data_IF_685227517343
#
_entry.id   IF_685227517343
#
_cell.length_a   1.000
_cell.length_b   1.000
_cell.length_c   1.000
_cell.angle_alpha   90.00
_cell.angle_beta   90.00
_cell.angle_gamma   90.00
#
_symmetry.space_group_name_H-M   'P 1'
#
loop_
_entity.id
_entity.type
_entity.pdbx_description
1 polymer ?
#
# COMPACT_ATOMS: atom_id res chain seq x y z
N UNK A 1 53.03 -43.64 -40.84
CA UNK A 1 51.64 -43.83 -39.77
C UNK A 1 52.47 -43.52 -38.23
N UNK A 2 52.56 -42.86 -37.50
CA UNK A 2 52.91 -43.14 -35.95
C UNK A 2 52.40 -41.92 -35.76
N UNK A 3 50.98 -42.04 -34.76
CA UNK A 3 50.25 -40.88 -33.54
C UNK A 3 51.15 -41.01 -32.84
N UNK A 4 51.45 -39.68 -32.08
CA UNK A 4 51.84 -39.08 -31.02
C UNK A 4 50.77 -38.69 -30.03
N UNK A 5 50.92 -39.70 -28.84
CA UNK A 5 50.13 -39.37 -27.53
C UNK A 5 50.41 -38.13 -26.75
N UNK A 6 50.13 -37.39 -26.42
CA UNK A 6 50.46 -35.98 -25.84
C UNK A 6 49.80 -36.44 -24.23
N UNK A 7 51.02 -36.80 -23.44
CA UNK A 7 50.38 -36.67 -22.26
C UNK A 7 50.59 -35.57 -21.17
N UNK A 8 49.60 -34.88 -21.00
CA UNK A 8 49.76 -33.62 -20.82
C UNK A 8 49.71 -33.84 -19.36
N UNK A 9 50.72 -33.10 -18.43
CA UNK A 9 51.10 -32.83 -17.19
C UNK A 9 50.81 -31.85 -16.16
N UNK A 10 49.59 -32.03 -15.19
CA UNK A 10 48.86 -30.95 -14.68
C UNK A 10 49.95 -30.55 -13.15
N UNK A 11 50.38 -29.31 -13.20
CA UNK A 11 51.29 -29.02 -12.47
C UNK A 11 50.45 -28.68 -10.82
N UNK A 12 50.80 -29.10 -10.10
CA UNK A 12 50.30 -29.38 -8.34
C UNK A 12 49.47 -27.57 -8.74
N UNK A 13 50.10 -26.73 -8.91
CA UNK A 13 49.12 -25.28 -8.61
C UNK A 13 48.17 -25.33 -9.18
N UNK A 14 47.63 -25.78 -10.63
CA UNK A 14 46.56 -26.23 -11.34
C UNK A 14 45.66 -27.07 -10.48
N UNK A 15 46.39 -27.90 -9.99
CA UNK A 15 45.19 -29.13 -8.81
C UNK A 15 45.02 -28.26 -7.73
N UNK A 16 45.50 -27.35 -7.25
CA UNK A 16 45.16 -26.82 -6.44
C UNK A 16 43.81 -25.61 -6.87
N UNK A 17 44.28 -25.28 -7.75
CA UNK A 17 43.25 -24.12 -8.13
C UNK A 17 41.18 -24.67 -8.72
N UNK A 18 41.87 -26.30 -8.90
CA UNK A 18 40.38 -27.17 -9.54
C UNK A 18 39.89 -27.55 -8.20
N UNK A 19 40.76 -27.58 -6.78
CA UNK A 19 40.03 -27.94 -5.93
C UNK A 19 39.20 -26.81 -5.25
N UNK A 20 39.88 -26.02 -4.94
CA UNK A 20 39.26 -24.64 -4.54
C UNK A 20 37.78 -24.15 -5.44
N UNK A 21 38.20 -24.51 -6.37
CA UNK A 21 36.68 -24.28 -7.42
C UNK A 21 35.36 -25.01 -7.25
N UNK A 22 35.69 -26.09 -7.15
CA UNK A 22 35.08 -27.47 -6.69
C UNK A 22 34.72 -27.42 -5.07
N UNK A 23 35.59 -27.06 -3.90
CA UNK A 23 35.11 -26.67 -3.10
C UNK A 23 34.23 -25.41 -2.80
N UNK A 24 34.20 -24.23 -3.52
CA UNK A 24 33.37 -23.24 -3.64
C UNK A 24 32.03 -23.56 -4.36
N UNK A 25 32.43 -24.33 -5.12
CA UNK A 25 30.68 -24.86 -6.20
C UNK A 25 29.99 -25.96 -4.97
N UNK A 26 30.22 -26.46 -4.58
CA UNK A 26 29.68 -27.43 -3.19
C UNK A 26 29.63 -26.79 -2.09
N UNK A 27 30.07 -25.53 -1.74
CA UNK A 27 29.32 -24.51 -0.49
C UNK A 27 28.47 -24.06 -1.29
N UNK A 28 27.96 -23.73 -2.32
CA UNK A 28 27.06 -22.70 -3.38
C UNK A 28 26.09 -23.50 -3.44
N UNK A 29 26.17 -24.76 -3.92
CA UNK A 29 24.96 -26.01 -3.63
C UNK A 29 24.67 -26.18 -2.34
N UNK A 30 25.43 -26.40 -1.46
CA UNK A 30 24.58 -26.84 -0.37
C UNK A 30 24.04 -25.61 0.31
N UNK A 31 24.36 -24.26 -0.17
CA UNK A 31 23.50 -23.10 0.75
C UNK A 31 22.59 -22.95 -0.20
N UNK A 32 22.32 -23.63 -1.32
CA UNK A 32 21.04 -23.37 -2.71
C UNK A 32 19.94 -24.47 -2.24
N UNK A 33 20.46 -25.70 -1.58
CA UNK A 33 19.58 -26.79 -1.05
C UNK A 33 19.38 -26.89 0.64
N UNK A 34 19.73 -25.74 1.40
CA UNK A 34 19.60 -26.06 2.80
C UNK A 34 18.38 -25.47 2.97
N UNK A 35 17.55 -24.55 2.13
CA UNK A 35 16.23 -24.66 2.63
C UNK A 35 14.83 -25.54 2.74
N UNK A 36 15.83 -26.31 1.97
CA UNK A 36 14.53 -27.74 1.58
C UNK A 36 14.61 -29.05 2.49
N UNK A 37 15.66 -29.03 2.91
CA UNK A 37 15.95 -30.24 4.29
C UNK A 37 15.07 -29.67 5.28
N UNK A 38 14.56 -27.92 5.75
CA UNK A 38 14.64 -27.68 7.41
C UNK A 38 13.19 -28.08 7.14
N UNK A 39 12.67 -28.25 6.04
CA UNK A 39 10.73 -27.75 6.12
C UNK A 39 10.15 -29.67 6.18
N UNK A 40 11.05 -30.56 5.87
CA UNK A 40 10.99 -31.88 5.44
C UNK A 40 10.93 -32.49 7.12
N UNK A 41 11.44 -32.31 8.58
CA UNK A 41 11.63 -32.54 9.40
C UNK A 41 10.56 -31.51 10.42
N UNK A 42 9.50 -30.31 10.05
CA UNK A 42 8.52 -29.92 10.61
C UNK A 42 6.81 -30.30 10.78
N UNK A 43 7.10 -31.52 9.72
CA UNK A 43 5.48 -32.17 9.45
C UNK A 43 5.25 -33.31 10.12
N UNK A 44 6.30 -33.70 11.14
CA UNK A 44 5.98 -35.05 11.40
C UNK A 44 6.17 -35.42 12.72
N UNK A 45 4.73 -35.09 13.66
CA UNK A 45 3.99 -35.21 15.05
C UNK A 45 2.69 -35.57 15.49
N UNK A 46 2.51 -36.84 15.89
CA UNK A 46 0.95 -36.90 15.61
C UNK A 46 -0.03 -36.23 16.59
N UNK A 47 -0.74 -36.06 16.41
CA UNK A 47 -2.10 -35.99 17.30
C UNK A 47 -1.76 -36.87 18.10
N UNK A 48 -2.52 -36.31 19.64
CA UNK A 48 -3.13 -37.04 20.88
C UNK A 48 -2.76 -36.51 22.35
N UNK A 49 -3.13 -36.05 23.20
CA UNK A 49 -4.71 -37.03 23.75
C UNK A 49 -5.20 -36.53 25.16
N UNK A 50 -6.26 -36.28 25.67
CA UNK A 50 -6.56 -35.78 26.78
C UNK A 50 -6.17 -36.28 27.91
N UNK A 51 -6.21 -36.04 29.01
CA UNK A 51 -6.44 -36.99 30.13
C UNK A 51 -7.08 -35.83 30.79
N UNK A 52 -8.20 -36.59 31.74
CA UNK A 52 -9.56 -36.12 32.68
C UNK A 52 -8.68 -36.84 33.61
N UNK A 53 -8.81 -35.90 34.98
CA UNK A 53 -8.59 -35.86 36.23
C UNK A 53 -8.47 -34.67 37.11
N UNK A 54 -9.43 -34.16 38.04
CA UNK A 54 -10.08 -34.84 39.32
C UNK A 54 -11.29 -34.17 39.36
N UNK A 55 -12.41 -34.79 39.66
CA UNK A 55 -13.72 -34.29 40.45
C UNK A 55 -13.11 -34.60 41.82
N UNK A 56 -14.04 -33.88 42.52
CA UNK A 56 -14.64 -33.90 44.46
C UNK A 56 -13.24 -33.10 45.02
N UNK A 57 -13.87 -32.47 45.66
CA UNK A 57 -14.80 -32.42 47.23
C UNK A 57 -15.84 -31.37 47.09
N UNK A 58 -17.17 -31.28 46.87
CA UNK A 58 -17.98 -30.24 47.35
C UNK A 58 -18.51 -31.28 49.00
N UNK A 59 -18.07 -30.99 49.62
CA UNK A 59 -19.68 -30.36 51.26
C UNK A 59 -19.66 -30.02 52.31
N UNK A 60 -20.76 -29.12 52.16
CA UNK A 60 -21.59 -28.04 53.74
C UNK A 60 -20.69 -27.37 54.68
N UNK A 61 -20.69 -26.11 54.81
CA UNK A 61 -21.77 -25.67 55.81
C UNK A 61 -22.61 -24.27 55.61
N UNK A 62 -24.11 -24.95 55.54
CA UNK A 62 -24.72 -23.35 55.77
C UNK A 62 -24.26 -22.44 57.54
N UNK A 63 -24.28 -21.62 56.62
CA UNK A 63 -24.70 -20.74 58.31
C UNK A 63 -24.88 -18.76 57.69
N UNK A 64 -26.40 -18.92 57.74
CA UNK A 64 -26.49 -17.80 58.26
C UNK A 64 -25.88 -16.58 59.25
N UNK A 65 -25.80 -15.74 58.40
CA UNK A 65 -25.27 -14.37 59.55
C UNK A 65 -25.47 -13.12 59.02
N UNK A 66 -26.16 -12.58 59.57
CA UNK A 66 -27.19 -11.24 59.16
C UNK A 66 -25.85 -10.00 59.12
N UNK A 67 -25.64 -9.26 58.18
CA UNK A 67 -24.86 -8.21 58.57
C UNK A 67 -25.72 -6.73 58.40
N UNK A 68 -25.24 -6.26 59.88
CA UNK A 68 -26.45 -4.89 60.74
C UNK A 68 -25.97 -3.89 59.81
N UNK A 69 -27.02 -3.06 59.70
CA UNK A 69 -27.52 -2.04 59.26
C UNK A 69 -26.68 -1.17 60.01
N UNK A 70 -26.08 0.07 59.52
CA UNK A 70 -25.38 1.35 60.62
C UNK A 70 -25.85 2.25 60.22
N UNK A 71 -26.94 2.71 61.04
CA UNK A 71 -27.51 4.30 60.48
C UNK A 71 -26.60 5.30 60.25
N UNK A 72 -26.46 6.25 59.71
CA UNK A 72 -25.50 7.06 59.72
C UNK A 72 -26.90 8.72 59.82
N UNK A 73 -26.72 9.32 60.88
CA UNK A 73 -27.57 10.40 61.00
C UNK A 73 -26.89 11.41 60.23
N UNK A 74 -27.87 12.09 59.73
CA UNK A 74 -27.92 13.33 58.32
C UNK A 74 -27.38 14.49 59.72
N UNK A 75 -26.30 15.25 59.08
CA UNK A 75 -25.73 16.44 59.50
C UNK A 75 -26.19 17.89 58.88
N UNK A 76 -26.59 18.96 59.80
CA UNK A 76 -26.80 19.97 58.42
C UNK A 76 -26.15 20.89 57.91
N UNK A 77 -26.86 20.89 56.88
CA UNK A 77 -25.83 21.52 55.86
C UNK A 77 -25.71 23.01 55.58
N UNK A 78 -24.52 23.88 55.62
CA UNK A 78 -24.51 25.04 54.97
C UNK A 78 -25.17 25.86 54.20
N UNK A 79 -25.97 26.42 54.09
CA UNK A 79 -26.86 27.64 52.87
C UNK A 79 -26.11 27.93 51.98
N UNK A 80 -26.62 27.91 50.76
CA UNK A 80 -26.59 28.87 49.75
C UNK A 80 -25.18 29.48 49.40
N UNK A 81 -25.16 28.59 48.31
CA UNK A 81 -24.50 29.86 46.97
C UNK A 81 -25.20 29.52 45.54
N UNK A 82 -26.13 30.10 45.17
CA UNK A 82 -26.64 29.88 43.87
C UNK A 82 -25.76 30.40 42.67
N UNK A 83 -25.65 30.04 41.76
CA UNK A 83 -24.98 30.89 40.04
C UNK A 83 -23.19 30.46 40.25
N UNK A 84 -23.50 28.94 39.93
CA UNK A 84 -22.08 29.06 38.55
C UNK A 84 -22.88 28.34 37.60
N UNK A 85 -23.31 28.86 36.27
CA UNK A 85 -23.59 28.11 35.00
C UNK A 85 -23.58 26.59 34.71
N UNK A 86 -24.71 26.11 34.64
CA UNK A 86 -24.37 24.78 34.17
C UNK A 86 -23.88 24.70 32.66
N UNK A 87 -23.10 24.53 32.19
CA UNK A 87 -22.98 23.79 31.09
C UNK A 87 -23.27 22.68 30.73
N UNK A 88 -24.14 22.75 30.10
CA UNK A 88 -24.87 20.80 29.43
C UNK A 88 -23.49 19.96 29.39
N UNK A 89 -23.56 18.96 30.13
CA UNK A 89 -22.42 17.75 30.19
C UNK A 89 -22.42 17.89 28.51
N UNK A 90 -24.09 17.65 27.98
CA UNK A 90 -23.96 17.23 25.96
C UNK A 90 -22.74 17.77 25.37
N UNK A 91 -22.99 19.27 25.90
CA UNK A 91 -21.50 20.13 24.75
C UNK A 91 -20.23 19.66 25.33
N UNK A 92 -20.17 19.17 26.42
CA UNK A 92 -18.69 18.93 26.82
C UNK A 92 -18.38 17.59 26.54
N UNK A 93 -19.45 16.63 26.32
CA UNK A 93 -19.33 15.08 25.91
C UNK A 93 -18.99 15.36 24.41
N UNK A 94 -20.18 16.42 23.37
CA UNK A 94 -19.83 16.28 22.13
C UNK A 94 -18.23 16.75 22.08
N UNK A 95 -17.41 17.22 22.83
CA UNK A 95 -16.38 18.04 23.10
C UNK A 95 -15.27 17.01 22.77
N UNK A 96 -15.46 15.97 23.19
CA UNK A 96 -14.51 14.60 23.23
C UNK A 96 -14.88 13.20 23.15
N UNK A 97 -15.29 13.65 21.75
CA UNK A 97 -15.56 12.86 20.42
C UNK A 97 -13.85 12.71 19.79
N UNK A 98 -13.08 11.67 20.39
CA UNK A 98 -11.62 12.06 19.73
C UNK A 98 -11.75 11.37 18.19
N UNK A 99 -11.61 12.79 17.34
CA UNK A 99 -11.99 12.44 16.40
C UNK A 99 -10.90 11.48 15.81
N UNK A 100 -11.16 10.25 15.38
CA UNK A 100 -10.82 10.14 14.30
C UNK A 100 -9.28 10.51 13.43
N UNK A 101 -8.50 10.30 13.96
CA UNK A 101 -7.30 10.77 12.77
C UNK A 101 -7.72 10.21 11.20
N UNK A 102 -8.28 11.31 10.31
CA UNK A 102 -8.16 10.84 8.77
C UNK A 102 -7.07 10.26 8.28
N UNK A 103 -7.64 9.24 7.87
CA UNK A 103 -6.27 7.92 7.02
C UNK A 103 -7.39 7.88 5.56
N UNK A 104 -6.11 8.09 4.97
CA UNK A 104 -6.10 8.59 3.45
C UNK A 104 -5.00 7.07 3.09
N UNK A 105 -5.61 6.60 1.91
CA UNK A 105 -5.22 5.82 1.05
C UNK A 105 -5.08 5.96 -0.64
N UNK A 106 -3.90 6.35 -0.75
CA UNK A 106 -3.89 6.30 -2.68
C UNK A 106 -3.49 5.39 -2.73
N UNK A 107 -4.31 4.07 -3.42
CA UNK A 107 -4.27 2.60 -4.36
C UNK A 107 -4.15 2.70 -5.21
N UNK A 108 -3.29 1.88 -5.82
CA UNK A 108 -2.96 1.82 -7.35
C UNK A 108 -2.07 0.88 -7.56
N UNK A 109 -1.16 0.86 -8.67
CA UNK A 109 -0.41 -0.08 -9.16
C UNK A 109 0.92 0.58 -9.53
N UNK A 110 2.08 0.08 -9.64
CA UNK A 110 3.21 1.09 -10.12
C UNK A 110 3.20 1.51 -11.65
N UNK A 111 3.83 2.91 -11.48
CA UNK A 111 3.54 3.44 -12.89
C UNK A 111 2.10 4.69 -13.26
N UNK A 112 1.79 4.03 -12.30
CA UNK A 112 0.24 4.68 -12.90
C UNK A 112 -0.02 6.75 -11.97
N UNK A 113 1.02 7.51 -11.82
CA UNK A 113 1.39 8.27 -10.98
C UNK A 113 1.10 8.92 -9.73
N UNK A 114 1.52 7.88 -9.08
CA UNK A 114 1.59 7.20 -7.38
C UNK A 114 2.02 8.44 -6.94
N UNK A 115 3.39 8.76 -7.52
CA UNK A 115 4.54 9.76 -6.92
C UNK A 115 3.96 11.20 -6.77
N UNK A 116 3.23 11.26 -7.84
CA UNK A 116 2.56 12.95 -7.89
C UNK A 116 1.41 13.10 -6.99
N UNK A 117 0.26 12.40 -7.34
CA UNK A 117 -0.57 12.07 -6.50
C UNK A 117 -0.46 12.40 -5.02
N UNK A 118 0.88 11.11 -4.61
CA UNK A 118 1.09 11.32 -3.22
C UNK A 118 1.73 12.88 -2.68
N UNK A 119 2.64 13.61 -3.45
CA UNK A 119 2.93 14.67 -3.32
C UNK A 119 1.83 15.55 -3.22
N UNK A 120 0.77 15.88 -3.52
CA UNK A 120 -0.51 16.22 -3.66
C UNK A 120 -1.26 16.08 -2.46
N UNK A 121 -1.59 14.79 -1.58
CA UNK A 121 -2.30 14.32 -1.22
C UNK A 121 -0.99 14.52 0.51
N UNK A 122 0.12 14.46 0.35
CA UNK A 122 0.57 14.60 1.72
C UNK A 122 1.11 16.06 1.66
N UNK A 123 0.55 17.00 1.14
CA UNK A 123 0.88 18.44 0.89
C UNK A 123 -0.71 18.93 1.81
N UNK A 124 -1.77 18.10 2.04
CA UNK A 124 -2.96 18.58 2.46
C UNK A 124 -2.99 19.10 3.85
N UNK A 125 -2.03 18.51 4.46
CA UNK A 125 -1.60 19.72 5.87
C UNK A 125 -0.01 19.19 6.50
N UNK A 126 -0.33 19.99 7.39
CA UNK A 126 1.56 20.33 7.96
C UNK A 126 2.21 19.31 8.43
N UNK A 127 1.41 17.64 9.25
CA UNK A 127 1.85 16.89 10.07
C UNK A 127 0.97 15.87 9.75
N UNK A 128 1.67 15.00 8.29
CA UNK A 128 1.26 14.05 7.71
C UNK A 128 2.21 13.18 8.27
N UNK A 129 1.96 11.72 8.51
CA UNK A 129 2.58 11.12 8.27
C UNK A 129 2.67 10.16 7.40
N UNK A 130 3.02 10.40 6.52
CA UNK A 130 3.28 9.28 4.92
C UNK A 130 4.23 8.39 5.25
N UNK A 131 3.35 7.28 4.90
CA UNK A 131 3.42 5.48 4.81
C UNK A 131 3.94 5.48 3.81
N UNK A 132 4.84 5.97 2.61
CA UNK A 132 5.31 5.91 1.15
C UNK A 132 5.57 4.54 0.89
N UNK A 133 4.59 3.58 0.29
CA UNK A 133 5.11 2.57 -0.05
C UNK A 133 5.18 1.28 1.35
N UNK A 134 4.48 1.12 1.92
CA UNK A 134 4.76 0.63 3.29
C UNK A 134 4.60 -1.02 2.92
N UNK A 135 4.14 -1.62 2.49
CA UNK A 135 4.66 -2.99 1.53
C UNK A 135 6.05 -2.90 0.42
N UNK A 136 6.84 -2.01 0.45
CA UNK A 136 7.69 -1.94 0.23
C UNK A 136 8.80 -3.49 0.90
N UNK A 137 8.67 -4.39 1.52
CA UNK A 137 9.38 -5.32 1.85
C UNK A 137 9.09 -6.76 0.88
N UNK A 138 7.79 -6.69 0.87
CA UNK A 138 7.74 -7.59 -0.21
C UNK A 138 8.28 -7.37 -1.45
N UNK A 139 8.88 -6.60 -1.99
CA UNK A 139 9.97 -6.51 -3.17
C UNK A 139 8.86 -6.35 -4.54
N UNK A 140 9.14 -6.51 -5.47
CA UNK A 140 8.27 -6.32 -6.64
C UNK A 140 7.20 -7.51 -6.88
N UNK A 141 6.91 -8.05 -5.80
CA UNK A 141 5.48 -8.89 -6.11
C UNK A 141 3.96 -8.65 -6.01
N UNK A 142 3.26 -8.62 -6.93
CA UNK A 142 1.70 -7.93 -6.56
C UNK A 142 1.32 -9.10 -5.75
N UNK A 143 0.43 -8.79 -4.47
CA UNK A 143 0.08 -9.46 -3.84
C UNK A 143 -1.66 -9.66 -3.79
N UNK A 144 -2.21 -10.54 -4.84
CA UNK A 144 -3.45 -11.21 -5.60
C UNK A 144 -3.69 -12.39 -4.79
N UNK A 145 -2.50 -13.05 -4.24
CA UNK A 145 -3.08 -14.60 -4.24
C UNK A 145 -3.88 -14.70 -2.92
N UNK A 146 -4.81 -15.59 -2.97
CA UNK A 146 -5.03 -15.92 -1.09
C UNK A 146 -4.34 -16.97 -0.78
N UNK A 147 -3.54 -16.77 -0.36
CA UNK A 147 -2.56 -17.00 0.96
C UNK A 147 -1.37 -16.11 1.91
N UNK A 148 -0.82 -16.88 3.09
CA UNK A 148 -0.39 -16.68 3.95
C UNK A 148 -0.10 -15.04 4.40
N UNK A 149 1.00 -15.17 2.94
CA UNK A 149 2.02 -13.69 2.70
C UNK A 149 1.35 -12.60 2.84
N UNK A 150 -0.30 -12.40 1.42
CA UNK A 150 -0.95 -11.63 1.39
C UNK A 150 -1.62 -11.36 2.53
N UNK A 151 -2.22 -12.21 3.09
CA UNK A 151 -3.17 -11.92 4.51
C UNK A 151 -2.02 -11.00 5.63
N UNK A 152 -1.19 -11.66 5.69
CA UNK A 152 0.18 -11.08 6.29
C UNK A 152 0.31 -9.83 5.87
N UNK A 153 0.59 -9.65 4.81
CA UNK A 153 0.81 -7.96 4.14
C UNK A 153 -0.20 -7.11 4.72
N UNK A 154 -1.39 -7.68 4.36
CA UNK A 154 -2.80 -6.65 4.81
C UNK A 154 -3.15 -6.54 5.72
N UNK A 155 -2.98 -7.51 6.77
CA UNK A 155 -2.69 -7.46 8.21
C UNK A 155 -1.61 -6.28 8.50
N UNK A 156 -0.85 -6.31 8.36
CA UNK A 156 0.30 -5.07 8.38
C UNK A 156 -0.33 -3.71 8.11
N UNK A 157 -0.43 -3.85 6.88
CA UNK A 157 -1.41 -2.53 6.20
C UNK A 157 -2.33 -1.97 7.28
N UNK A 158 -3.71 -2.90 7.89
CA UNK A 158 -4.72 -2.97 8.71
C UNK A 158 -3.54 -1.99 9.64
N UNK A 159 -2.92 -2.77 10.54
CA UNK A 159 -2.52 -2.24 11.58
C UNK A 159 -1.66 -1.12 12.29
N UNK A 160 -0.77 -0.57 10.51
CA UNK A 160 0.25 0.54 10.49
C UNK A 160 -1.05 1.58 10.12
N UNK A 161 -2.40 1.30 9.17
CA UNK A 161 -3.19 2.68 9.65
C UNK A 161 -3.65 2.58 10.88
N UNK A 162 -4.07 2.01 11.47
CA UNK A 162 -4.44 2.09 12.94
C UNK A 162 -3.42 2.37 14.43
N UNK A 163 -2.53 2.75 13.38
CA UNK A 163 -0.99 2.82 14.36
C UNK A 163 -1.17 2.21 15.60
N UNK A 164 -1.17 1.09 15.34
CA UNK A 164 -1.37 -0.33 16.35
C UNK A 164 -0.09 -0.97 15.68
N UNK A 165 0.86 -1.12 15.81
CA UNK A 165 1.85 -2.27 15.03
C UNK A 165 2.38 -2.83 16.74
N UNK A 166 2.21 -4.01 16.35
CA UNK A 166 3.04 -5.53 17.62
C UNK A 166 4.19 -5.77 17.08
N UNK A 167 4.85 -6.12 17.96
CA UNK A 167 6.51 -6.43 17.67
C UNK A 167 6.69 -7.62 16.43
N UNK A 168 5.48 -8.48 15.95
CA UNK A 168 5.83 -9.43 15.16
C UNK A 168 6.20 -8.67 13.93
N UNK A 169 6.02 -7.37 13.86
CA UNK A 169 6.14 -6.94 12.34
C UNK A 169 7.86 -6.04 12.74
N UNK A 170 8.45 -6.10 13.51
CA UNK A 170 9.72 -5.60 13.52
C UNK A 170 10.28 -5.81 12.58
N UNK A 171 10.83 -7.05 12.00
CA UNK A 171 11.23 -7.46 10.75
C UNK A 171 11.24 -5.78 9.63
N UNK A 172 9.93 -5.64 9.04
CA UNK A 172 9.55 -5.08 8.31
C UNK A 172 9.79 -3.46 8.57
N UNK A 173 9.53 -3.02 10.00
CA UNK A 173 10.19 -2.19 10.55
C UNK A 173 11.15 -1.68 10.61
N UNK A 174 12.23 -2.35 10.79
CA UNK A 174 13.89 -2.40 10.86
C UNK A 174 13.74 -2.09 8.96
N UNK A 175 13.14 -2.68 8.11
CA UNK A 175 13.39 -2.68 6.84
C UNK A 175 13.19 -1.43 6.12
N UNK A 176 11.80 -1.28 6.63
CA UNK A 176 11.19 0.54 5.91
C UNK A 176 12.01 1.61 6.97
N UNK A 177 12.58 1.72 8.01
CA UNK A 177 13.12 2.37 8.50
C UNK A 177 14.74 2.72 7.67
N UNK A 178 15.64 1.64 7.02
CA UNK A 178 16.38 2.13 6.20
C UNK A 178 16.08 2.28 4.55
N UNK A 179 14.74 2.61 4.19
CA UNK A 179 14.38 3.07 2.83
C UNK A 179 14.16 4.02 2.72
N UNK A 180 15.65 4.69 2.34
CA UNK A 180 15.79 6.14 1.66
C UNK A 180 14.15 7.13 1.70
N UNK A 181 13.54 6.44 0.46
CA UNK A 181 12.37 7.03 -0.28
C UNK A 181 11.13 6.95 1.14
N UNK A 182 11.05 5.95 1.95
CA UNK A 182 9.66 5.75 2.98
C UNK A 182 10.51 6.80 4.30
N UNK A 183 11.94 7.41 4.37
CA UNK A 183 12.21 8.62 5.56
C UNK A 183 12.02 9.89 4.90
N UNK A 184 12.24 10.20 3.48
CA UNK A 184 11.85 11.01 2.58
C UNK A 184 10.93 11.93 2.97
N UNK A 185 10.30 11.07 2.50
CA UNK A 185 8.20 11.24 2.06
C UNK A 185 7.66 11.52 3.55
N UNK A 186 8.21 10.10 4.21
CA UNK A 186 7.21 10.44 6.11
C UNK A 186 8.54 11.23 6.68
N UNK A 187 8.87 12.69 6.39
CA UNK A 187 8.92 14.03 6.77
C UNK A 187 8.16 14.23 8.06
N UNK A 188 7.18 14.17 8.65
CA UNK A 188 6.76 14.27 9.78
C UNK A 188 7.73 12.99 10.88
N UNK A 189 7.25 11.46 10.86
CA UNK A 189 8.02 10.43 11.35
C UNK A 189 9.92 10.74 11.00
N UNK A 190 10.12 11.06 10.02
CA UNK A 190 11.92 11.75 10.27
C UNK A 190 12.16 12.44 11.14
N UNK A 191 11.12 13.66 11.52
CA UNK A 191 11.73 14.75 12.45
C UNK A 191 11.97 14.38 13.87
N UNK A 192 10.92 13.17 14.28
CA UNK A 192 10.75 13.14 15.64
C UNK A 192 12.16 11.93 15.40
N UNK A 193 12.35 10.88 15.13
CA UNK A 193 13.19 9.81 14.88
C UNK A 193 14.78 10.39 14.73
N UNK A 194 14.79 11.62 14.46
CA UNK A 194 16.26 12.57 14.94
C UNK A 194 16.67 12.42 15.87
N UNK A 195 15.39 12.53 16.72
CA UNK A 195 15.52 13.04 18.04
C UNK A 195 15.78 11.96 19.35
N UNK A 196 15.00 11.18 18.59
CA UNK A 196 14.90 9.74 19.60
C UNK A 196 15.61 8.38 19.18
N UNK A 197 16.33 8.27 18.24
CA UNK A 197 17.46 7.53 17.32
C UNK A 197 16.24 5.90 16.91
N UNK A 198 14.94 6.08 17.07
CA UNK A 198 14.16 4.88 17.05
C UNK A 198 13.50 4.66 16.08
N UNK A 199 13.92 4.74 14.92
CA UNK A 199 12.78 4.91 13.64
C UNK A 199 12.18 3.75 13.24
N UNK A 200 12.38 2.63 13.97
CA UNK A 200 11.89 1.11 13.46
C UNK A 200 11.21 0.43 14.74
N UNK A 201 11.19 1.29 15.90
CA UNK A 201 10.67 0.83 17.14
C UNK A 201 9.06 0.60 17.21
N UNK A 202 8.74 -0.31 17.28
CA UNK A 202 7.25 -0.28 17.14
C UNK A 202 5.99 0.42 17.70
N UNK A 203 6.63 1.15 19.27
CA UNK A 203 5.92 1.47 20.18
C UNK A 203 5.76 3.17 19.96
N UNK A 204 7.58 3.70 19.74
CA UNK A 204 7.66 4.83 18.94
C UNK A 204 6.70 5.22 17.95
N UNK A 205 7.20 4.59 16.64
CA UNK A 205 6.21 4.55 15.51
C UNK A 205 4.85 4.57 15.68
N UNK A 206 3.81 3.96 16.73
CA UNK A 206 2.68 4.00 16.92
C UNK A 206 2.51 5.57 18.13
N UNK A 207 3.32 5.75 18.32
CA UNK A 207 3.23 7.23 19.38
C UNK A 207 2.95 8.47 18.05
N UNK A 208 3.92 8.13 17.33
CA UNK A 208 4.21 9.38 16.73
C UNK A 208 2.82 9.18 15.76
N UNK A 209 2.56 8.37 14.86
CA UNK A 209 1.36 7.88 14.37
C UNK A 209 -0.04 8.58 14.32
N UNK A 210 0.03 8.51 16.00
CA UNK A 210 -1.11 9.10 16.45
C UNK A 210 -1.61 10.11 16.90
N UNK A 211 -0.38 11.11 16.64
CA UNK A 211 -0.30 12.54 16.93
C UNK A 211 -0.08 13.12 15.61
N UNK A 212 -0.11 12.68 14.22
CA UNK A 212 -0.34 13.07 13.00
C UNK A 212 -1.75 13.63 12.68
N UNK A 213 -2.06 14.70 12.17
CA UNK A 213 -3.31 15.31 11.72
C UNK A 213 -4.22 14.41 10.22
N UNK A 214 -3.02 13.82 9.69
CA UNK A 214 -3.21 12.77 8.64
C UNK A 214 -2.38 11.44 8.42
N UNK A 215 -3.15 10.81 8.18
CA UNK A 215 -2.47 9.26 7.85
C UNK A 215 -2.38 9.16 6.30
N UNK A 216 -1.31 9.19 5.81
CA UNK A 216 -1.34 8.77 4.31
C UNK A 216 -0.64 7.58 3.76
N UNK A 217 -1.39 7.02 3.59
CA UNK A 217 -0.36 5.48 2.44
C UNK A 217 -0.46 5.44 1.45
N UNK A 218 0.67 5.10 0.55
CA UNK A 218 0.78 4.49 -0.84
C UNK A 218 0.50 3.39 -0.95
N UNK A 219 -0.22 2.66 -1.54
CA UNK A 219 -0.08 1.49 -1.88
C UNK A 219 -0.08 0.87 -3.25
N UNK A 220 1.22 0.11 -3.55
CA UNK A 220 1.04 -0.01 -4.37
C UNK A 220 0.94 -1.93 -5.29
N UNK A 221 1.00 -2.59 -4.02
CA UNK A 221 1.64 -3.73 -3.74
C UNK A 221 0.13 -5.21 -3.76
N UNK A 222 -0.94 -4.27 -3.65
CA UNK A 222 -2.04 -5.36 -2.68
C UNK A 222 -3.25 -5.01 -3.86
N UNK A 223 -3.52 -6.35 -4.57
CA UNK A 223 -4.61 -6.59 -5.62
C UNK A 223 -5.83 -5.75 -4.57
N UNK A 224 -6.63 -4.62 -5.33
CA UNK A 224 -7.61 -3.83 -4.64
C UNK A 224 -9.04 -4.80 -3.93
N UNK A 225 -9.21 -6.28 -4.50
CA UNK A 225 -9.87 -7.23 -3.90
C UNK A 225 -9.77 -6.96 -2.30
N UNK A 226 -8.67 -7.05 -1.68
CA UNK A 226 -8.16 -7.21 -0.05
C UNK A 226 -8.79 -5.90 0.57
N UNK A 227 -9.33 -4.79 -0.24
CA UNK A 227 -9.57 -3.25 0.22
C UNK A 227 -10.93 -3.52 1.16
N UNK A 228 -12.18 -4.45 1.02
CA UNK A 228 -12.77 -4.26 2.12
C UNK A 228 -12.84 -4.57 3.02
N UNK A 229 -12.12 -5.27 3.93
CA UNK A 229 -11.88 -5.93 5.05
C UNK A 229 -11.48 -4.38 6.34
N UNK A 230 -10.47 -3.35 5.16
CA UNK A 230 -10.17 -1.71 5.53
C UNK A 230 -11.21 -0.99 5.61
N UNK A 231 -12.18 -1.17 4.48
CA UNK A 231 -13.05 -0.29 4.49
C UNK A 231 -14.21 -0.43 5.17
N UNK A 232 -14.50 -1.69 6.09
CA UNK A 232 -15.42 -1.61 7.13
C UNK A 232 -14.82 -1.64 8.54
N UNK A 233 -13.49 -1.09 8.67
CA UNK A 233 -13.21 -1.09 9.84
C UNK A 233 -13.85 0.27 10.32
N UNK A 234 -14.99 0.03 11.42
CA UNK A 234 -14.79 1.65 11.88
C UNK A 234 -14.52 2.49 12.61
N UNK A 235 -13.20 1.79 13.47
CA UNK A 235 -11.92 2.69 14.04
C UNK A 235 -11.07 3.48 13.24
N UNK A 236 -11.43 3.28 11.69
CA UNK A 236 -10.67 4.07 11.14
C UNK A 236 -11.51 5.25 10.34
N UNK A 237 -11.30 6.47 10.26
CA UNK A 237 -11.84 7.31 9.44
C UNK A 237 -11.13 7.31 7.60
N UNK A 238 -11.22 6.00 7.51
CA UNK A 238 -10.64 5.37 5.73
C UNK A 238 -11.21 6.10 4.74
N UNK A 239 -10.40 6.27 3.94
CA UNK A 239 -11.09 7.22 2.79
C UNK A 239 -9.70 6.54 1.63
N UNK A 240 -10.40 5.67 0.82
CA UNK A 240 -9.48 5.12 -0.22
C UNK A 240 -9.55 6.10 -1.44
N UNK A 241 -8.77 6.22 -2.45
CA UNK A 241 -8.45 6.76 -3.59
C UNK A 241 -7.85 5.54 -4.73
N UNK A 242 -8.87 4.69 -5.32
CA UNK A 242 -8.18 4.39 -6.25
C UNK A 242 -7.67 4.67 -7.69
N UNK A 243 -6.58 4.64 -7.86
CA UNK A 243 -6.43 5.18 -9.52
C UNK A 243 -5.75 3.71 -10.49
N UNK A 244 -6.04 4.15 -11.56
CA UNK A 244 -5.59 3.67 -12.39
C UNK A 244 -5.62 4.85 -13.50
N UNK A 245 -3.85 4.43 -14.43
CA UNK A 245 -3.27 4.49 -15.72
C UNK A 245 -3.65 3.64 -16.47
N UNK A 246 -3.63 4.24 -18.49
CA UNK A 246 -3.54 3.42 -18.96
C UNK A 246 -2.99 2.12 -19.23
N UNK A 247 -3.23 0.93 -19.33
CA UNK A 247 -2.04 0.08 -19.03
C UNK A 247 -1.24 -0.19 -19.88
N UNK A 248 -1.10 0.46 -21.27
CA UNK A 248 -0.19 0.17 -22.09
C UNK A 248 1.23 1.23 -21.97
N UNK A 249 0.84 2.50 -21.16
CA UNK A 249 1.08 3.14 -20.85
C UNK A 249 2.08 2.88 -19.66
N UNK A 250 1.96 2.21 -18.56
CA UNK A 250 2.48 1.12 -17.63
C UNK A 250 3.65 0.36 -17.74
N UNK A 251 2.95 -0.38 -18.84
CA UNK A 251 3.72 -1.24 -19.12
C UNK A 251 5.29 -0.70 -19.92
N UNK A 252 4.75 0.00 -20.98
CA UNK A 252 6.03 0.69 -21.79
C UNK A 252 7.11 1.56 -20.38
N UNK A 253 5.75 1.80 -19.44
CA UNK A 253 6.99 2.34 -18.30
C UNK A 253 7.84 1.77 -17.44
N UNK A 254 7.43 0.50 -17.05
CA UNK A 254 7.87 -1.00 -16.36
C UNK A 254 9.21 -1.38 -17.48
N UNK A 255 9.01 -1.57 -18.49
CA UNK A 255 10.02 -1.78 -19.77
C UNK A 255 11.43 -1.10 -19.27
N UNK A 256 11.40 0.19 -18.87
CA UNK A 256 12.69 1.08 -18.82
C UNK A 256 13.30 1.13 -17.81
N UNK A 257 12.61 0.49 -17.08
CA UNK A 257 13.52 0.36 -15.24
C UNK A 257 13.64 -1.35 -15.06
N UNK A 258 14.82 -1.38 -14.42
CA UNK A 258 15.33 -2.80 -13.67
C UNK A 258 14.98 -3.11 -12.71
N UNK A 259 14.38 -2.50 -12.28
CA UNK A 259 13.45 -3.53 -10.66
C UNK A 259 12.03 -4.26 -11.64
N UNK A 260 11.22 -4.30 -12.51
CA UNK A 260 10.14 -4.91 -12.81
C UNK A 260 10.35 -5.75 -13.41
N UNK A 261 10.82 -7.02 -12.76
CA UNK A 261 11.10 -8.68 -13.67
C UNK A 261 10.27 -9.59 -13.28
N UNK A 262 9.57 -9.66 -12.17
CA UNK A 262 8.43 -10.33 -12.08
C UNK A 262 7.56 -10.52 -12.90
N UNK A 263 6.73 -11.30 -13.05
CA UNK A 263 5.37 -11.83 -13.72
C UNK A 263 4.47 -10.81 -14.09
N UNK A 264 4.57 -10.84 -12.33
CA UNK A 264 2.98 -9.58 -12.13
C UNK A 264 3.53 -8.13 -12.33
N UNK A 265 4.48 -7.71 -12.50
CA UNK A 265 5.01 -6.55 -12.63
C UNK A 265 5.03 -6.42 -14.16
N UNK A 266 6.32 -7.00 -14.99
CA UNK A 266 6.24 -7.15 -16.60
C UNK A 266 5.81 -7.82 -17.98
N UNK A 267 4.75 -8.96 -17.04
CA UNK A 267 3.92 -9.84 -18.42
C UNK A 267 3.07 -8.68 -18.62
N UNK A 268 2.68 -8.76 -19.94
CA UNK A 268 1.39 -7.84 -19.86
C UNK A 268 -0.02 -8.32 -19.88
N UNK A 269 0.24 -9.81 -19.88
CA UNK A 269 -0.70 -10.74 -19.81
C UNK A 269 -1.36 -11.30 -18.50
N UNK A 270 -0.54 -11.20 -17.84
CA UNK A 270 -0.92 -11.34 -16.42
C UNK A 270 -0.87 -9.94 -15.97
N UNK A 271 -0.18 -8.75 -16.04
CA UNK A 271 -0.49 -7.34 -15.48
C UNK A 271 -2.13 -7.27 -15.89
N UNK A 272 -2.52 -7.56 -17.13
CA UNK A 272 -3.82 -7.45 -17.51
C UNK A 272 -4.69 -8.28 -17.17
N UNK A 273 -4.93 -9.15 -16.77
CA UNK A 273 -5.86 -10.06 -15.93
C UNK A 273 -5.99 -9.49 -14.73
N UNK A 274 -4.76 -9.01 -14.09
CA UNK A 274 -5.09 -8.45 -12.95
C UNK A 274 -5.28 -7.15 -12.42
N UNK A 275 -5.39 -6.43 -13.28
CA UNK A 275 -6.09 -5.32 -13.72
C UNK A 275 -7.55 -5.24 -13.85
N UNK A 276 -7.85 -6.53 -15.08
CA UNK A 276 -8.79 -6.86 -15.00
C UNK A 276 -10.13 -7.26 -13.69
N UNK A 277 -9.67 -7.63 -12.92
CA UNK A 277 -9.87 -8.29 -11.45
C UNK A 277 -10.15 -7.11 -10.63
N UNK A 278 -9.19 -6.12 -10.17
CA UNK A 278 -9.14 -5.05 -9.68
C UNK A 278 -9.99 -3.87 -10.34
N UNK A 279 -10.73 -3.96 -11.71
CA UNK A 279 -11.71 -3.11 -12.23
C UNK A 279 -12.66 -3.67 -11.66
N UNK A 280 -13.35 -5.00 -11.64
CA UNK A 280 -14.45 -5.86 -11.52
C UNK A 280 -14.94 -5.55 -9.96
N UNK A 281 -13.94 -5.13 -9.18
CA UNK A 281 -14.33 -4.82 -7.63
C UNK A 281 -15.02 -3.29 -7.64
N UNK A 282 -14.75 -2.07 -8.72
CA UNK A 282 -15.15 -0.74 -8.58
C UNK A 282 -16.74 -0.67 -8.23
N UNK A 283 -17.54 -1.17 -9.04
CA UNK A 283 -18.85 -0.50 -9.22
C UNK A 283 -19.51 -1.13 -7.95
N UNK A 284 -18.91 -2.23 -7.22
CA UNK A 284 -19.28 -2.64 -6.11
C UNK A 284 -19.11 -1.82 -5.22
N UNK A 285 -17.41 -1.39 -4.99
CA UNK A 285 -16.52 -0.93 -3.86
C UNK A 285 -17.66 0.93 -3.89
N UNK A 286 -17.82 1.35 -4.77
CA UNK A 286 -18.74 2.63 -4.70
C UNK A 286 -19.71 2.36 -4.50
N UNK A 287 -20.13 1.58 -4.82
CA UNK A 287 -21.84 1.30 -4.41
C UNK A 287 -21.61 1.26 -2.89
N UNK A 288 -21.50 0.25 -2.25
CA UNK A 288 -20.99 -0.01 -0.91
C UNK A 288 -20.45 1.05 -0.10
N UNK A 289 -19.62 1.94 -0.39
CA UNK A 289 -18.68 2.66 0.39
C UNK A 289 -18.82 3.84 -0.23
N UNK A 290 -19.64 4.29 -0.58
CA UNK A 290 -19.48 5.72 -1.84
C UNK A 290 -18.75 6.84 -1.02
N UNK A 291 -18.34 7.03 0.48
CA UNK A 291 -18.31 7.95 1.19
C UNK A 291 -16.76 7.66 1.03
N UNK A 292 -16.36 5.84 1.10
CA UNK A 292 -15.16 5.88 1.76
C UNK A 292 -14.44 5.37 0.82
N UNK A 293 -14.70 5.01 -0.51
CA UNK A 293 -13.79 4.46 -2.24
C UNK A 293 -14.11 5.53 -2.93
N UNK A 294 -13.50 6.18 -3.46
CA UNK A 294 -13.18 7.18 -4.64
C UNK A 294 -12.43 6.47 -5.68
N UNK A 295 -12.89 6.04 -7.20
CA UNK A 295 -12.22 5.55 -8.05
C UNK A 295 -11.32 7.17 -8.97
N UNK A 296 -11.03 6.80 -9.51
CA UNK A 296 -10.07 7.73 -10.91
C UNK A 296 -9.54 7.47 -11.71
N UNK A 297 -9.46 7.71 -12.93
CA UNK A 297 -8.98 7.73 -14.42
C UNK A 297 -7.55 8.98 -14.26
N UNK A 298 -6.15 8.34 -14.42
CA UNK A 298 -4.84 9.19 -14.45
C UNK A 298 -4.91 10.38 -15.94
N UNK A 299 -5.68 10.00 -16.15
CA UNK A 299 -6.05 10.40 -17.58
C UNK A 299 -6.62 11.71 -17.65
N UNK A 300 -7.79 11.20 -16.84
CA UNK A 300 -8.73 12.86 -16.30
C UNK A 300 -7.74 13.72 -15.41
N UNK A 301 -6.76 12.69 -14.37
CA UNK A 301 -6.20 13.56 -13.51
C UNK A 301 -5.15 14.66 -14.40
N UNK A 302 -4.67 14.30 -15.45
CA UNK A 302 -4.01 14.86 -16.03
C UNK A 302 -4.02 15.77 -16.91
N UNK A 303 -5.56 16.13 -17.54
CA UNK A 303 -6.03 16.78 -18.24
C UNK A 303 -6.67 18.19 -17.77
N UNK A 304 -7.48 17.75 -16.33
CA UNK A 304 -8.01 18.81 -15.35
C UNK A 304 -7.36 18.19 -14.51
N UNK A 305 -5.85 18.98 -13.76
CA UNK A 305 -5.34 19.02 -12.36
C UNK A 305 -5.84 19.31 -11.21
N UNK A 306 -6.42 20.66 -12.01
CA UNK A 306 -6.71 21.23 -10.46
C UNK A 306 -8.54 20.94 -10.58
N UNK A 307 -9.46 21.17 -11.00
CA UNK A 307 -10.51 20.20 -10.87
C UNK A 307 -10.19 18.79 -10.03
N UNK A 308 -9.51 18.34 -10.32
CA UNK A 308 -9.45 17.07 -9.87
C UNK A 308 -8.56 16.90 -8.66
N UNK A 309 -7.62 17.83 -8.37
CA UNK A 309 -7.21 17.97 -6.39
C UNK A 309 -8.44 18.75 -5.95
N UNK A 310 -9.70 19.63 -6.77
CA UNK A 310 -10.63 20.40 -5.98
C UNK A 310 -11.71 19.01 -5.07
N UNK A 311 -11.84 17.59 -6.33
CA UNK A 311 -12.79 16.81 -6.24
C UNK A 311 -12.05 15.64 -5.03
N UNK A 312 -11.00 15.41 -5.12
CA UNK A 312 -10.49 14.42 -4.38
C UNK A 312 -10.23 15.09 -2.73
N UNK A 313 -9.70 16.14 -3.00
CA UNK A 313 -9.71 17.28 -1.56
C UNK A 313 -11.16 17.27 -1.21
N UNK A 314 -12.04 17.22 -1.72
CA UNK A 314 -13.53 17.74 -1.46
C UNK A 314 -13.97 16.03 -0.50
N UNK A 315 -13.47 14.93 -1.62
CA UNK A 315 -13.85 13.58 -1.28
C UNK A 315 -13.72 13.16 0.17
N UNK A 316 -12.20 13.89 0.79
CA UNK A 316 -11.28 13.72 1.73
C UNK A 316 -12.01 14.33 2.98
N UNK A 317 -13.10 15.71 2.96
CA UNK A 317 -13.43 16.35 3.63
C UNK A 317 -11.92 17.36 3.95
N UNK A 318 -11.07 17.45 3.16
CA UNK A 318 -9.86 18.50 3.09
C UNK A 318 -10.25 19.71 2.41
N UNK A 319 -9.43 20.49 2.87
CA UNK A 319 -9.19 22.39 2.22
C UNK A 319 -8.39 21.78 0.98
N UNK A 320 -8.17 22.19 0.30
CA UNK A 320 -6.71 22.55 -1.20
C UNK A 320 -6.15 23.45 0.33
N UNK A 321 -4.98 23.24 -0.26
CA UNK A 321 -3.57 24.02 0.25
C UNK A 321 -3.24 25.21 -0.87
N UNK A 322 -2.37 25.92 -0.79
CA UNK A 322 -1.65 27.10 -1.66
C UNK A 322 -0.33 26.11 -1.89
N UNK A 323 0.11 24.95 -0.63
CA UNK A 323 1.20 24.42 -1.24
C UNK A 323 1.01 23.23 -2.63
N UNK A 324 -0.25 22.80 -2.39
CA UNK A 324 -0.59 21.59 -3.43
C UNK A 324 -1.61 22.35 -4.72
N UNK A 325 -1.65 23.51 -4.76
CA UNK A 325 -1.87 24.38 -6.00
C UNK A 325 -0.64 25.02 -6.65
N UNK A 326 0.62 25.28 -5.73
CA UNK A 326 1.80 25.05 -6.49
C UNK A 326 2.59 24.10 -7.44
N UNK A 327 2.03 22.78 -6.40
CA UNK A 327 2.22 21.96 -7.27
C UNK A 327 2.00 21.63 -8.39
N UNK A 328 0.81 21.90 -8.79
CA UNK A 328 0.14 22.05 -10.22
C UNK A 328 0.68 22.79 -11.24
N UNK A 329 1.21 23.48 -10.79
CA UNK A 329 2.41 24.57 -12.09
C UNK A 329 3.72 23.36 -11.92
N UNK A 330 4.26 23.26 -13.67
CA UNK A 330 5.18 22.43 -14.78
C UNK A 330 5.93 23.83 -14.26
N UNK A 331 6.92 22.56 -14.03
CA UNK A 331 8.76 23.41 -13.63
C UNK A 331 9.32 22.88 -14.87
N UNK A 332 10.50 23.71 -15.40
CA UNK A 332 11.38 23.41 -15.98
C UNK A 332 12.40 21.88 -15.98
N UNK A 333 11.56 20.56 -15.69
CA UNK A 333 12.39 19.66 -15.35
C UNK A 333 12.29 18.68 -16.51
N UNK A 334 13.60 17.97 -16.90
CA UNK A 334 13.75 17.20 -18.38
C UNK A 334 12.42 16.42 -18.33
N UNK A 335 11.52 15.95 -19.13
CA UNK A 335 10.90 15.16 -20.14
C UNK A 335 10.91 14.02 -19.57
N UNK A 336 12.84 13.26 -19.65
CA UNK A 336 13.04 11.87 -19.24
C UNK A 336 12.60 11.37 -17.89
N UNK A 337 13.01 12.46 -17.36
CA UNK A 337 13.07 12.28 -15.45
C UNK A 337 11.79 10.85 -14.94
N UNK A 338 12.08 10.08 -14.93
CA UNK A 338 10.63 8.74 -14.92
C UNK A 338 10.15 9.02 -13.69
N UNK A 339 10.57 9.48 -12.49
CA UNK A 339 10.10 10.02 -11.33
C UNK A 339 10.20 11.51 -10.88
N UNK A 340 10.06 11.80 -11.45
CA UNK A 340 9.54 13.34 -11.67
C UNK A 340 8.38 14.02 -10.85
N UNK A 341 7.45 14.61 -10.33
CA UNK A 341 6.30 14.88 -9.96
C UNK A 341 5.98 16.62 -10.49
N UNK A 342 7.04 16.98 -11.15
CA UNK A 342 7.04 18.76 -11.30
C UNK A 342 6.46 18.87 -12.75
N UNK A 343 6.48 17.66 -13.84
CA UNK A 343 6.48 17.98 -15.36
C UNK A 343 5.00 18.40 -15.71
N UNK A 344 4.74 18.63 -16.60
CA UNK A 344 3.59 18.97 -17.40
C UNK A 344 2.65 17.52 -17.62
N UNK A 345 1.78 17.47 -17.04
CA UNK A 345 1.07 16.25 -16.80
C UNK A 345 0.00 15.93 -17.70
N UNK A 346 -0.48 16.57 -18.55
CA UNK A 346 -0.98 16.85 -19.52
C UNK A 346 0.17 15.83 -20.65
N UNK A 347 0.65 16.70 -21.36
CA UNK A 347 1.85 16.35 -22.07
C UNK A 347 2.73 15.00 -22.01
N UNK A 348 2.79 14.45 -20.46
CA UNK A 348 3.80 13.74 -20.10
C UNK A 348 2.98 12.38 -19.63
N UNK A 349 1.85 12.52 -20.06
CA UNK A 349 0.12 11.85 -19.31
C UNK A 349 0.55 10.36 -21.28
N UNK A 350 0.39 11.21 -22.09
CA UNK A 350 0.45 10.76 -23.60
C UNK A 350 1.38 10.58 -24.18
N UNK A 351 3.00 11.31 -23.63
CA UNK A 351 4.17 10.89 -24.38
C UNK A 351 4.30 9.29 -24.72
N UNK A 352 3.78 8.31 -24.22
CA UNK A 352 4.28 7.18 -24.56
C UNK A 352 3.61 6.83 -26.42
N UNK A 353 2.69 7.53 -26.44
CA UNK A 353 2.16 7.14 -28.00
C UNK A 353 3.31 7.97 -29.05
N UNK A 354 3.94 8.59 -28.95
CA UNK A 354 5.13 9.19 -29.05
C UNK A 354 6.72 8.34 -29.20
N UNK A 355 6.88 7.69 -28.13
CA UNK A 355 8.08 7.17 -27.89
C UNK A 355 8.13 5.29 -28.28
N UNK A 356 6.87 4.89 -27.99
CA UNK A 356 6.76 3.55 -28.00
C UNK A 356 6.83 2.97 -29.72
N UNK A 357 7.40 1.73 -30.19
CA UNK A 357 7.39 1.03 -31.08
C UNK A 357 5.85 0.83 -31.24
N UNK A 358 5.38 0.68 -32.49
CA UNK A 358 3.86 0.71 -32.68
C UNK A 358 3.30 -1.05 -32.77
N UNK A 359 3.94 -1.76 -32.89
CA UNK A 359 4.19 -3.49 -32.45
C UNK A 359 3.65 -3.28 -30.98
N UNK A 360 5.17 -3.30 -30.21
CA UNK A 360 5.06 -3.46 -28.55
C UNK A 360 3.95 -2.88 -28.34
N UNK A 361 3.25 -1.69 -28.44
CA UNK A 361 1.76 -0.96 -28.47
C UNK A 361 0.83 -1.68 -28.69
N UNK A 362 0.37 -2.39 -29.93
CA UNK A 362 -0.36 -3.44 -30.46
C UNK A 362 -0.35 -5.03 -29.66
N UNK A 363 1.12 -5.40 -29.50
CA UNK A 363 0.93 -6.18 -28.05
C UNK A 363 0.21 -6.36 -26.69
N UNK A 364 0.32 -5.31 -26.56
CA UNK A 364 0.11 -4.52 -25.34
C UNK A 364 -1.64 -4.20 -25.14
N UNK A 365 -1.79 -3.77 -26.31
CA UNK A 365 -2.95 -3.06 -26.37
C UNK A 365 -4.04 -5.12 -26.86
N UNK A 366 -3.81 -5.36 -27.27
CA UNK A 366 -4.24 -7.07 -27.53
C UNK A 366 -3.83 -7.48 -26.28
N UNK A 367 -3.21 -7.42 -25.54
CA UNK A 367 -3.17 -8.38 -24.00
C UNK A 367 -4.00 -7.35 -22.36
N UNK A 368 -3.89 -6.23 -23.13
CA UNK A 368 -5.28 -5.28 -22.28
C UNK A 368 -6.69 -4.89 -22.68
N UNK A 369 -7.04 -5.93 -23.90
CA UNK A 369 -8.13 -4.87 -24.59
C UNK A 369 -9.36 -5.23 -23.52
N UNK A 370 -9.37 -6.05 -22.28
CA UNK A 370 -10.61 -5.87 -21.23
C UNK A 370 -10.40 -4.71 -20.44
N UNK A 371 -9.25 -4.39 -20.09
CA UNK A 371 -9.01 -3.41 -19.21
C UNK A 371 -9.26 -2.34 -19.53
N UNK A 372 -8.38 -1.89 -21.33
CA UNK A 372 -8.63 -0.79 -21.50
C UNK A 372 -10.17 -0.32 -21.97
N UNK A 373 -10.81 -1.37 -22.89
CA UNK A 373 -12.66 -1.25 -22.77
C UNK A 373 -13.19 -0.62 -21.76
N UNK A 374 -12.75 -1.33 -20.61
CA UNK A 374 -13.32 -0.89 -19.34
C UNK A 374 -13.26 0.39 -19.04
N UNK A 375 -11.93 0.86 -19.07
CA UNK A 375 -11.35 2.04 -18.43
C UNK A 375 -11.94 3.03 -19.51
N UNK A 376 -12.60 2.72 -20.97
CA UNK A 376 -13.30 4.20 -21.83
C UNK A 376 -12.31 4.49 -22.79
N UNK A 377 -10.90 3.71 -22.64
CA UNK A 377 -9.63 4.18 -23.63
C UNK A 377 -10.21 3.93 -24.66
N UNK A 378 -9.28 4.60 -25.48
CA UNK A 378 -9.40 4.25 -27.32
C UNK A 378 -8.34 3.04 -27.21
N UNK A 379 -8.74 2.78 -28.63
CA UNK A 379 -7.94 1.13 -29.28
C UNK A 379 -7.44 2.18 -30.31
N UNK A 380 -6.47 1.58 -30.81
CA UNK A 380 -5.84 2.16 -31.85
C UNK A 380 -5.57 0.98 -33.19
N UNK A 381 -6.15 1.11 -34.15
CA UNK A 381 -6.16 0.53 -35.39
C UNK A 381 -5.14 1.10 -36.54
N UNK A 382 -4.34 2.01 -36.17
CA UNK A 382 -3.02 1.86 -37.15
C UNK A 382 -2.31 3.32 -36.74
N UNK A 383 -0.98 2.98 -37.26
CA UNK A 383 0.06 3.86 -36.47
C UNK A 383 -0.01 5.46 -36.64
N UNK A 384 -0.89 5.74 -37.42
CA UNK A 384 -1.25 7.09 -37.97
C UNK A 384 -2.16 7.90 -36.63
N UNK A 385 -3.36 6.69 -36.07
CA UNK A 385 -3.96 6.70 -35.54
C UNK A 385 -3.40 7.02 -33.98
N UNK A 386 -2.58 6.18 -33.69
CA UNK A 386 -1.91 6.14 -32.53
C UNK A 386 -1.24 7.57 -32.39
N UNK A 387 -0.47 7.91 -33.50
CA UNK A 387 0.57 8.83 -33.14
C UNK A 387 0.15 10.15 -32.94
N UNK A 388 -1.56 9.77 -33.30
CA UNK A 388 -2.32 11.66 -33.57
C UNK A 388 -3.07 12.24 -32.11
N UNK A 389 -2.06 12.75 -31.89
CA UNK A 389 -2.11 13.49 -30.39
C UNK A 389 -3.53 14.68 -30.01
N UNK A 390 -3.87 14.86 -31.71
CA UNK A 390 -5.61 15.40 -31.59
C UNK A 390 -6.67 14.66 -31.71
N UNK A 391 -6.08 13.56 -31.39
CA UNK A 391 -7.40 12.65 -31.22
C UNK A 391 -7.34 12.16 -29.62
N UNK A 392 -8.39 12.13 -29.04
CA UNK A 392 -8.77 11.96 -27.75
C UNK A 392 -8.67 10.33 -27.12
N UNK A 393 -7.64 10.40 -26.35
CA UNK A 393 -7.16 9.18 -25.59
C UNK A 393 -8.89 8.77 -24.49
N UNK A 394 -8.91 9.45 -23.83
CA UNK A 394 -10.49 8.89 -22.90
C UNK A 394 -11.46 9.25 -23.80
N UNK A 395 -12.37 8.15 -23.96
CA UNK A 395 -13.61 8.23 -25.20
C UNK A 395 -14.70 9.13 -24.41
N UNK A 396 -15.40 9.57 -25.23
CA UNK A 396 -16.80 10.71 -24.74
C UNK A 396 -17.79 9.08 -23.51
N UNK A 397 -18.22 9.73 -22.71
CA UNK A 397 -18.57 9.18 -21.58
C UNK A 397 -20.51 8.23 -22.40
N UNK A 398 -20.97 8.43 -23.33
CA UNK A 398 -21.64 7.84 -24.49
C UNK A 398 -21.29 6.73 -24.99
N UNK A 399 -20.02 6.46 -24.80
CA UNK A 399 -19.29 5.52 -26.02
C UNK A 399 -18.98 4.30 -25.21
N UNK A 400 -19.18 4.03 -23.93
CA UNK A 400 -18.95 3.14 -22.86
C UNK A 400 -19.46 2.53 -21.94
N UNK A 401 -20.21 1.07 -22.45
CA UNK A 401 -21.06 1.11 -21.43
C UNK A 401 -20.62 1.13 -19.62
N UNK A 402 -21.14 1.21 -19.53
CA UNK A 402 -21.52 1.72 -18.16
C UNK A 402 -21.59 0.54 -16.96
N UNK A 403 -20.24 0.33 -16.85
CA UNK A 403 -19.34 -0.55 -16.09
C UNK A 403 -18.79 -0.07 -14.81
N UNK A 404 -18.58 1.09 -14.75
CA UNK A 404 -17.52 1.69 -13.29
C UNK A 404 -18.74 3.03 -12.79
N UNK A 405 -19.66 3.41 -13.44
CA UNK A 405 -20.36 3.92 -12.26
C UNK A 405 -21.11 3.35 -11.09
#
# INVERSE_FOLDING_TARGET
MKRKKIRVRMSQTMARVVISVTLLAYFVLAAKYTPVFYMALRNNRPANIIPRSVLETVEHSQNDTEIPMMQLKPRPGPKSMRNELSVPMEEAVMKIVEELPKVVVLWTTWRSGSNYLGELLANAKTNTFYSNEPLHYWKVNFLYEDNTETLFARNYLHDLLRCHLDQEYQQQLNYMSRQKYYMKWNGYLFKQCKKKMSCADSAFINEVCKQADLHLAKVLRLSLKWVRPLLQDERLDLRVIYVVRDPRAVLLSRERVDWCQTLSCSNPVMVCELLQEDLKQIQSLSKNFPDKFKFLQYENITTDPEGSLRDMMAFLDLPVSESQMRLLRPTSVSPDSLYSTRKDAKTQSERWRTISDYQNMLYYQRSCEGPIKTLGLRMFSSEEEFRNLSESLVLPLGSVSNNLS
#
